data_IF_234616598163
#
_entry.id   IF_234616598163
#
_cell.length_a   1.000
_cell.length_b   1.000
_cell.length_c   1.000
_cell.angle_alpha   90.00
_cell.angle_beta   90.00
_cell.angle_gamma   90.00
#
_symmetry.space_group_name_H-M   'P 1'
#
loop_
_entity.id
_entity.type
_entity.pdbx_description
1 polymer ?
#
# COMPACT_ATOMS: atom_id res chain seq x y z
N UNK A 1 0.06 -11.84 10.51
CA UNK A 1 1.37 -11.96 9.33
C UNK A 1 1.13 -10.89 8.45
N UNK A 2 0.25 -10.45 7.85
CA UNK A 2 0.11 -9.08 7.44
C UNK A 2 0.03 -7.86 8.39
N UNK A 3 -0.54 -7.88 8.90
CA UNK A 3 -1.01 -6.57 9.87
C UNK A 3 0.40 -6.66 10.76
N UNK A 4 1.19 -7.62 10.76
CA UNK A 4 2.53 -7.63 11.34
C UNK A 4 3.46 -7.01 10.47
N UNK A 5 3.47 -7.24 9.60
CA UNK A 5 4.44 -6.76 8.42
C UNK A 5 4.19 -5.72 8.50
N UNK A 6 2.86 -4.73 8.03
CA UNK A 6 2.38 -3.25 8.11
C UNK A 6 3.04 -2.79 9.30
N UNK A 7 2.67 -3.27 10.45
CA UNK A 7 3.70 -2.74 12.18
C UNK A 7 4.73 -2.30 11.95
N UNK A 8 5.33 -3.43 11.33
CA UNK A 8 7.17 -3.14 11.13
C UNK A 8 7.69 -1.84 10.80
N UNK A 9 7.04 -1.39 10.00
CA UNK A 9 6.97 -0.04 8.84
C UNK A 9 7.14 1.12 9.67
N UNK A 10 6.09 1.10 11.09
CA UNK A 10 5.81 1.95 12.05
C UNK A 10 7.25 2.31 12.20
N UNK A 11 7.39 3.55 12.49
CA UNK A 11 8.47 3.93 13.41
C UNK A 11 8.50 4.12 14.64
N UNK A 12 9.51 3.61 15.37
CA UNK A 12 9.46 3.61 17.22
C UNK A 12 8.87 4.91 17.38
N UNK A 13 8.11 5.28 18.15
CA UNK A 13 7.97 6.57 18.93
C UNK A 13 6.93 7.13 17.79
N UNK A 14 6.30 6.77 16.85
CA UNK A 14 5.29 7.29 16.12
C UNK A 14 4.37 8.39 16.58
N UNK A 15 3.69 8.84 16.00
CA UNK A 15 2.41 9.58 16.26
C UNK A 15 1.40 8.97 14.90
N UNK A 16 1.09 7.91 15.00
CA UNK A 16 0.40 7.14 13.95
C UNK A 16 -1.34 7.41 13.65
N UNK A 17 -1.47 7.51 12.34
CA UNK A 17 -3.25 7.81 11.51
C UNK A 17 -2.63 6.92 10.40
N UNK A 18 -3.73 5.48 11.44
CA UNK A 18 -4.64 4.40 11.15
C UNK A 18 -5.78 4.94 9.87
N UNK A 19 -5.88 4.98 8.64
CA UNK A 19 -7.20 5.35 7.75
C UNK A 19 -7.66 3.78 7.14
N UNK A 20 -9.27 3.47 7.75
CA UNK A 20 -9.73 2.43 7.63
C UNK A 20 -9.03 1.51 8.54
N UNK A 21 -9.15 2.32 9.88
CA UNK A 21 -8.73 1.04 10.48
C UNK A 21 -9.55 -0.04 11.19
N UNK A 22 -10.42 -0.11 10.52
CA UNK A 22 -11.79 -1.12 10.78
C UNK A 22 -11.81 -1.19 12.49
N UNK A 23 -11.34 -2.40 13.16
CA UNK A 23 -11.44 -2.83 14.36
C UNK A 23 -10.54 -1.89 15.34
N UNK A 24 -9.39 -1.34 14.76
CA UNK A 24 -8.49 -0.43 15.47
C UNK A 24 -7.32 -1.53 15.96
N UNK A 25 -7.32 -2.65 14.99
CA UNK A 25 -6.38 -3.79 15.56
C UNK A 25 -5.02 -3.12 15.38
N UNK A 26 -4.50 -2.56 14.01
CA UNK A 26 -3.19 -1.89 13.90
C UNK A 26 -2.75 -1.24 15.51
N UNK A 27 -3.26 0.25 15.21
CA UNK A 27 -2.86 1.20 16.47
C UNK A 27 -3.19 0.42 18.01
N UNK A 28 -4.16 -0.30 18.50
CA UNK A 28 -3.74 -1.37 19.67
C UNK A 28 -2.58 -1.68 20.00
N UNK A 29 -2.41 -3.09 19.18
CA UNK A 29 -1.22 -4.29 18.77
C UNK A 29 0.52 -2.98 18.59
N UNK A 30 0.52 -1.87 18.18
CA UNK A 30 1.75 -0.95 18.36
C UNK A 30 1.78 -0.30 19.68
N UNK A 31 0.51 0.48 20.30
CA UNK A 31 0.45 1.03 21.84
C UNK A 31 0.85 -0.33 22.15
N UNK A 32 -0.24 -1.09 22.59
CA UNK A 32 0.03 -2.54 23.71
C UNK A 32 1.78 -2.84 23.56
N UNK A 33 2.36 -2.76 22.66
CA UNK A 33 3.61 -3.30 22.31
C UNK A 33 4.77 -1.83 22.92
N UNK A 34 4.29 -0.53 23.19
CA UNK A 34 4.94 0.50 23.33
C UNK A 34 6.03 1.29 22.16
N UNK A 35 5.71 1.02 21.21
CA UNK A 35 5.96 1.27 19.56
C UNK A 35 5.58 2.89 19.14
N UNK A 36 4.46 3.06 19.63
CA UNK A 36 3.98 4.46 19.28
C UNK A 36 3.47 5.33 20.68
N UNK A 37 3.98 7.00 20.52
CA UNK A 37 3.51 7.23 21.27
C UNK A 37 1.59 7.76 21.45
N UNK A 38 0.83 7.55 20.39
CA UNK A 38 -0.46 8.45 19.84
C UNK A 38 -0.89 7.65 18.54
N UNK A 39 -2.02 7.28 18.59
CA UNK A 39 -2.60 7.13 17.51
C UNK A 39 -4.37 7.52 16.86
N UNK A 40 -4.29 8.39 15.97
CA UNK A 40 -5.73 8.21 15.06
C UNK A 40 -6.24 6.92 14.43
N UNK A 41 -7.20 6.45 14.79
CA UNK A 41 -8.23 5.48 13.78
C UNK A 41 -9.24 6.08 13.24
N UNK A 42 -8.88 6.32 11.84
CA UNK A 42 -9.87 7.10 10.69
C UNK A 42 -10.77 6.17 10.26
N UNK A 43 -12.10 6.25 10.66
CA UNK A 43 -13.27 5.66 9.48
C UNK A 43 -14.30 5.99 8.93
N UNK A 44 -15.04 5.93 7.85
CA UNK A 44 -15.79 6.69 7.42
C UNK A 44 -17.01 5.86 7.37
N UNK A 45 -17.26 4.55 8.28
CA UNK A 45 -18.68 3.95 8.11
C UNK A 45 -19.13 3.72 9.58
N UNK A 46 -19.92 4.09 10.17
CA UNK A 46 -20.34 3.96 12.04
C UNK A 46 -19.89 2.87 12.13
N UNK A 47 -20.39 1.30 11.57
CA UNK A 47 -20.28 -0.26 12.63
C UNK A 47 -18.39 -0.25 12.36
N UNK A 48 -17.77 0.16 11.47
CA UNK A 48 -16.14 -0.22 11.75
C UNK A 48 -15.83 1.04 12.61
N UNK A 49 -16.55 2.02 13.01
CA UNK A 49 -15.93 3.39 14.22
C UNK A 49 -15.99 2.55 15.11
N UNK A 50 -17.74 2.03 15.41
CA UNK A 50 -18.18 1.38 16.93
C UNK A 50 -16.86 0.31 16.92
N UNK A 51 -16.51 -0.60 16.29
CA UNK A 51 -15.79 -1.48 16.34
C UNK A 51 -14.53 -1.06 17.24
N UNK A 52 -13.52 -0.09 15.79
CA UNK A 52 -12.67 0.24 16.78
C UNK A 52 -12.26 1.04 18.22
N UNK A 53 -13.89 1.99 18.60
CA UNK A 53 -13.89 2.46 19.66
C UNK A 53 -14.11 1.40 20.96
N UNK A 54 -14.81 0.49 20.74
CA UNK A 54 -15.09 -0.92 21.94
C UNK A 54 -13.44 -1.39 21.79
N UNK A 55 -12.58 -1.43 20.80
CA UNK A 55 -11.30 -2.52 20.83
C UNK A 55 -10.21 -1.70 21.55
N UNK A 56 -10.41 0.23 21.02
CA UNK A 56 -9.52 0.79 21.93
C UNK A 56 -9.85 1.21 23.39
N UNK A 57 -10.99 0.68 23.98
CA UNK A 57 -11.99 0.96 25.38
C UNK A 57 -11.28 -0.14 26.26
N UNK A 58 -11.71 -1.07 25.46
CA UNK A 58 -11.28 -2.90 26.12
C UNK A 58 -10.04 -3.12 26.43
N UNK A 59 -9.01 -1.93 25.33
CA UNK A 59 -7.94 -2.20 25.75
C UNK A 59 -7.02 -1.12 26.48
N UNK A 60 -7.80 -0.37 26.81
CA UNK A 60 -7.57 0.84 28.10
C UNK A 60 -6.88 1.73 27.18
N UNK A 61 -6.84 1.82 26.13
CA UNK A 61 -5.98 3.01 25.23
C UNK A 61 -6.87 4.21 24.71
N UNK A 62 -7.57 4.70 25.39
CA UNK A 62 -8.71 5.69 25.01
C UNK A 62 -8.45 7.19 25.34
N UNK A 63 -7.22 6.87 26.08
CA UNK A 63 -5.87 8.69 26.41
C UNK A 63 -5.21 8.64 25.15
N UNK A 64 -4.86 7.52 24.39
CA UNK A 64 -3.81 7.35 23.50
C UNK A 64 -3.59 7.55 21.83
N UNK A 65 -5.24 6.46 21.82
CA UNK A 65 -6.05 6.53 20.22
C UNK A 65 -7.01 7.08 20.33
N UNK A 66 -7.22 7.59 19.33
CA UNK A 66 -8.74 8.62 19.36
C UNK A 66 -9.19 8.07 17.92
N UNK A 67 -10.14 7.65 18.42
CA UNK A 67 -11.21 6.72 16.78
C UNK A 67 -12.07 8.58 16.34
N UNK A 68 -11.94 8.27 14.97
CA UNK A 68 -12.68 9.37 14.49
C UNK A 68 -13.44 8.92 13.49
N UNK A 69 -14.93 9.11 13.04
CA UNK A 69 -15.49 9.00 12.16
C UNK A 69 -15.46 10.10 10.74
N UNK A 70 -14.64 9.87 9.96
CA UNK A 70 -14.57 10.83 8.76
C UNK A 70 -13.85 10.12 8.03
N UNK A 71 -13.94 10.79 6.77
CA UNK A 71 -13.45 10.13 4.82
C UNK A 71 -11.66 10.49 5.02
N UNK A 72 -11.32 9.59 4.98
CA UNK A 72 -9.94 9.44 4.94
C UNK A 72 -8.71 10.21 5.64
N UNK A 73 -8.28 11.00 5.26
CA UNK A 73 -7.50 11.96 5.57
C UNK A 73 -7.94 13.10 6.58
N UNK A 74 -8.67 13.52 6.57
CA UNK A 74 -10.08 14.65 7.03
C UNK A 74 -10.19 13.86 8.28
N UNK A 75 -9.58 12.64 9.04
CA UNK A 75 -9.76 11.84 10.20
C UNK A 75 -8.41 12.89 11.05
N UNK A 76 -7.92 13.48 10.34
CA UNK A 76 -6.32 13.99 11.02
C UNK A 76 -6.44 15.41 11.07
N UNK A 77 -6.26 15.82 12.27
CA UNK A 77 -6.50 17.29 12.92
C UNK A 77 -5.24 17.96 13.16
N UNK A 78 -4.82 18.72 13.20
CA UNK A 78 -3.13 19.64 13.49
C UNK A 78 -2.49 18.97 14.68
N UNK A 79 -3.65 19.47 15.86
CA UNK A 79 -3.16 19.10 17.01
C UNK A 79 -2.46 17.40 17.33
N UNK A 80 -2.46 16.25 16.32
CA UNK A 80 -2.76 15.28 16.64
C UNK A 80 -0.85 14.92 16.00
N UNK A 81 -0.27 16.50 15.36
CA UNK A 81 1.12 15.84 14.96
C UNK A 81 1.53 14.67 14.54
N UNK A 82 0.47 14.19 13.33
CA UNK A 82 0.86 12.63 12.87
C UNK A 82 2.45 12.60 12.02
N UNK A 83 3.05 11.19 12.51
CA UNK A 83 4.55 11.40 11.83
C UNK A 83 4.95 10.05 11.30
N UNK A 84 3.19 9.49 10.74
CA UNK A 84 3.36 8.04 10.17
C UNK A 84 1.86 7.88 9.71
N UNK A 85 1.73 7.17 8.30
CA UNK A 85 -0.03 7.30 7.87
C UNK A 85 0.05 6.14 7.54
N UNK A 86 -0.98 5.01 7.89
CA UNK A 86 -1.04 3.82 7.62
C UNK A 86 -2.07 3.85 6.98
N UNK A 87 -2.50 3.02 5.48
CA UNK A 87 -3.73 2.72 4.76
C UNK A 87 -3.82 1.81 4.04
N UNK A 88 -4.33 0.77 4.37
CA UNK A 88 -4.53 -0.66 4.28
C UNK A 88 -5.38 -1.35 3.84
N UNK A 89 -5.24 -2.72 3.36
CA UNK A 89 -5.95 -3.53 3.02
C UNK A 89 -7.69 -3.06 1.72
N UNK A 90 -7.33 -2.12 1.27
CA UNK A 90 -7.62 -1.43 0.12
C UNK A 90 -7.23 -1.76 -1.40
N UNK A 91 -7.87 -1.14 -2.47
CA UNK A 91 -7.16 -1.25 -3.70
C UNK A 91 -6.13 0.30 -3.87
N UNK A 92 -5.21 -0.10 -4.37
CA UNK A 92 -4.63 0.66 -4.92
C UNK A 92 -5.11 2.23 -5.26
N UNK A 93 -6.07 2.04 -6.39
CA UNK A 93 -6.77 3.35 -6.45
C UNK A 93 -7.45 3.83 -5.69
N UNK A 94 -8.37 3.17 -4.28
CA UNK A 94 -8.77 3.90 -3.30
C UNK A 94 -7.93 4.62 -2.71
N UNK A 95 -6.89 3.55 -2.40
CA UNK A 95 -5.51 4.91 -1.16
C UNK A 95 -4.98 6.21 -2.39
N UNK A 96 -5.03 5.87 -3.16
CA UNK A 96 -4.75 7.06 -4.04
C UNK A 96 -5.39 8.32 -4.06
N UNK A 97 -6.78 7.79 -4.28
CA UNK A 97 -8.69 8.69 -3.98
C UNK A 97 -7.93 9.55 -2.39
N UNK A 98 -7.91 8.62 -1.65
CA UNK A 98 -7.83 9.07 -0.14
C UNK A 98 -6.34 9.76 -0.17
N UNK A 99 -5.19 9.74 -0.36
CA UNK A 99 -4.22 10.72 -0.45
C UNK A 99 -4.12 11.60 -1.60
N UNK A 100 -5.15 11.87 -2.21
CA UNK A 100 -4.95 13.01 -3.39
C UNK A 100 -6.06 13.71 -2.74
N UNK A 101 -7.03 13.27 -2.71
CA UNK A 101 -8.60 14.22 -1.73
C UNK A 101 -7.69 14.68 -0.40
N UNK A 102 -7.44 14.11 0.37
CA UNK A 102 -6.86 14.65 1.50
C UNK A 102 -5.28 15.25 1.95
N UNK A 103 -4.75 15.72 0.21
CA UNK A 103 -3.45 16.43 0.16
C UNK A 103 -3.33 17.85 1.28
N UNK A 104 -4.69 18.43 1.45
CA UNK A 104 -4.48 19.45 2.87
C UNK A 104 -3.67 18.79 3.96
N UNK A 105 -4.24 17.87 4.48
CA UNK A 105 -3.96 17.35 5.97
C UNK A 105 -2.39 16.59 5.66
N UNK A 106 -1.70 16.68 4.69
CA UNK A 106 -0.31 16.09 4.76
C UNK A 106 0.51 17.41 4.77
N UNK A 107 1.43 17.25 5.82
CA UNK A 107 2.50 18.32 5.99
C UNK A 107 3.90 17.92 5.20
N UNK A 108 3.73 16.28 4.54
CA UNK A 108 5.04 15.91 4.18
C UNK A 108 6.12 15.42 5.26
N UNK A 109 5.88 15.22 5.60
CA UNK A 109 6.65 14.82 7.07
C UNK A 109 6.62 13.69 7.50
N UNK A 110 5.36 13.22 7.22
CA UNK A 110 4.67 11.45 7.22
C UNK A 110 5.38 10.23 6.62
N UNK A 111 5.54 9.47 7.08
CA UNK A 111 6.31 7.92 6.50
C UNK A 111 4.91 7.54 6.26
N UNK A 112 4.45 7.08 4.77
CA UNK A 112 3.49 6.69 4.33
C UNK A 112 3.62 4.94 4.34
N UNK A 113 2.76 4.34 4.99
CA UNK A 113 2.84 3.02 5.19
C UNK A 113 1.52 2.43 4.42
N UNK A 114 1.34 2.19 3.02
CA UNK A 114 0.57 1.82 2.00
C UNK A 114 0.30 0.27 1.68
N UNK A 115 -0.77 -0.91 2.15
CA UNK A 115 -0.88 -1.98 1.34
C UNK A 115 -1.81 -1.77 0.89
N UNK A 116 -1.82 -1.68 -0.07
CA UNK A 116 -2.71 -2.36 -1.68
C UNK A 116 -3.11 -3.72 -1.65
N UNK A 117 -4.36 -3.79 -2.09
CA UNK A 117 -5.20 -5.37 -2.77
C UNK A 117 -5.24 -5.47 -3.64
N UNK A 118 -4.05 -4.72 -4.63
CA UNK A 118 -4.08 -4.67 -6.26
C UNK A 118 -4.33 -3.22 -6.41
N UNK A 119 -3.74 -3.46 -7.96
CA UNK A 119 -3.90 -1.83 -8.35
C UNK A 119 -2.56 -1.24 -8.06
N UNK A 120 -1.35 -0.96 -7.64
CA UNK A 120 -0.32 -0.86 -7.18
C UNK A 120 0.44 0.35 -7.86
N UNK A 121 -0.01 0.31 -9.44
CA UNK A 121 0.65 1.29 -10.48
C UNK A 121 0.00 2.51 -10.31
N UNK A 122 -1.31 2.70 -10.45
CA UNK A 122 -1.69 4.41 -9.99
C UNK A 122 -0.89 4.80 -8.84
N UNK A 123 -0.45 4.61 -7.62
CA UNK A 123 -0.93 4.14 -6.30
C UNK A 123 1.02 5.01 -6.52
N UNK A 124 1.24 4.22 -6.79
CA UNK A 124 2.87 4.78 -7.80
C UNK A 124 3.13 5.34 -8.17
N UNK A 125 2.47 5.86 -9.09
CA UNK A 125 2.21 7.13 -10.27
C UNK A 125 2.36 8.07 -9.20
N UNK A 126 1.47 8.19 -8.77
CA UNK A 126 0.96 9.35 -7.55
C UNK A 126 1.62 9.73 -6.52
N UNK A 127 2.64 8.58 -5.91
CA UNK A 127 3.75 9.05 -5.03
C UNK A 127 4.75 9.64 -5.75
N UNK A 128 4.93 9.30 -7.15
CA UNK A 128 5.97 9.67 -7.79
C UNK A 128 5.76 11.67 -8.35
N UNK A 129 4.63 11.61 -8.39
CA UNK A 129 3.82 13.02 -8.90
C UNK A 129 3.46 13.70 -7.94
N UNK A 130 3.65 13.28 -6.49
CA UNK A 130 3.78 14.17 -5.53
C UNK A 130 4.64 14.03 -4.40
N UNK A 131 6.36 14.14 -5.41
CA UNK A 131 7.57 13.76 -4.36
C UNK A 131 7.57 12.96 -3.42
N UNK A 132 6.98 11.82 -3.54
CA UNK A 132 6.93 10.83 -2.57
C UNK A 132 8.26 9.68 -3.35
N UNK A 133 8.85 9.48 -2.16
CA UNK A 133 10.16 8.17 -2.75
C UNK A 133 9.67 7.07 -1.96
N UNK A 134 10.20 6.16 -2.54
CA UNK A 134 9.45 4.42 -2.27
C UNK A 134 10.82 4.04 -1.55
N UNK A 135 10.66 3.91 -0.28
CA UNK A 135 11.91 3.33 0.61
C UNK A 135 12.22 2.25 0.34
N UNK A 136 10.77 1.35 0.87
CA UNK A 136 10.63 -0.16 1.17
C UNK A 136 9.55 -0.01 -0.20
N UNK A 137 9.25 -1.54 -0.52
CA UNK A 137 8.82 -2.51 -1.28
C UNK A 137 8.85 -3.84 -0.64
N UNK A 138 7.84 -4.08 -0.10
CA UNK A 138 7.98 -5.84 0.30
C UNK A 138 6.89 -6.50 0.14
N UNK A 139 6.93 -7.87 -0.73
CA UNK A 139 5.89 -8.89 -0.62
C UNK A 139 5.78 -10.11 -0.12
N UNK A 140 4.39 -9.91 0.45
CA UNK A 140 4.09 -11.36 1.25
C UNK A 140 2.92 -12.30 0.65
N UNK A 141 3.23 -13.45 0.95
CA UNK A 141 1.83 -13.93 0.45
C UNK A 141 0.84 -14.64 1.75
N UNK A 142 -0.20 -14.83 1.78
CA UNK A 142 -1.10 -15.39 2.80
C UNK A 142 -1.70 -16.12 2.28
N UNK A 143 -2.16 -17.01 2.56
CA UNK A 143 -2.81 -18.02 1.86
C UNK A 143 -3.06 -17.89 0.43
N UNK A 144 -3.99 -17.63 -0.32
CA UNK A 144 -3.87 -17.57 -1.48
C UNK A 144 -3.39 -16.09 -2.34
N UNK A 145 -3.31 -15.07 -1.52
CA UNK A 145 -3.01 -13.80 -1.57
C UNK A 145 -1.75 -13.09 -1.80
N UNK A 146 -1.46 -12.85 -2.80
CA UNK A 146 -0.62 -11.93 -2.53
C UNK A 146 -0.68 -10.28 -1.95
N UNK A 147 -0.02 -9.68 -1.55
CA UNK A 147 -0.19 -8.38 -0.46
C UNK A 147 1.10 -7.84 -0.98
N UNK A 148 1.20 -6.37 -1.17
CA UNK A 148 2.28 -5.64 -1.33
C UNK A 148 2.36 -4.51 -0.17
N UNK A 149 2.95 -4.07 0.44
CA UNK A 149 3.63 -3.03 1.39
C UNK A 149 4.40 -2.07 0.53
N UNK A 150 4.24 -1.27 0.75
CA UNK A 150 4.69 0.12 0.24
C UNK A 150 5.02 1.25 0.84
N UNK A 151 6.30 1.66 1.52
CA UNK A 151 6.58 2.64 2.47
C UNK A 151 7.12 3.55 1.61
N UNK A 152 7.13 5.01 1.77
CA UNK A 152 6.91 6.27 1.43
C UNK A 152 7.37 7.55 2.09
N UNK A 153 8.16 8.50 1.49
CA UNK A 153 8.62 9.38 2.17
C UNK A 153 8.92 10.65 1.42
N UNK A 154 8.31 11.81 1.74
CA UNK A 154 8.59 13.41 0.69
C UNK A 154 10.01 13.51 0.61
N UNK A 155 10.76 13.13 -0.01
CA UNK A 155 12.26 13.67 -0.59
C UNK A 155 12.56 14.74 -1.48
N UNK A 156 11.54 14.78 -2.51
CA UNK A 156 11.70 15.68 -3.26
C UNK A 156 11.19 14.47 -5.08
N UNK A 157 11.51 15.26 -5.85
CA UNK A 157 11.19 14.75 -6.96
C UNK A 157 11.72 13.42 -7.33
N UNK A 158 11.12 12.15 -7.58
CA UNK A 158 11.88 10.60 -8.19
C UNK A 158 11.49 10.45 -9.28
N UNK A 159 12.26 10.50 -10.50
CA UNK A 159 11.31 9.82 -11.41
C UNK A 159 11.10 8.38 -11.63
N UNK A 160 10.20 7.93 -12.01
CA UNK A 160 9.89 6.18 -11.94
C UNK A 160 9.89 5.92 -13.39
N UNK A 161 10.58 4.74 -14.32
CA UNK A 161 9.97 4.56 -15.46
C UNK A 161 8.38 3.83 -14.95
N UNK A 162 7.83 3.53 -16.88
CA UNK A 162 6.60 2.54 -16.69
C UNK A 162 7.04 1.65 -16.13
N UNK A 163 7.74 0.75 -15.94
CA UNK A 163 8.08 -0.42 -16.13
C UNK A 163 8.54 -0.65 -14.15
N UNK A 164 8.85 0.15 -14.20
CA UNK A 164 9.11 0.55 -12.44
C UNK A 164 7.75 0.94 -11.62
N UNK A 165 6.72 1.84 -12.16
CA UNK A 165 5.76 2.01 -11.45
C UNK A 165 4.54 0.58 -11.83
N UNK A 166 5.08 -0.07 -12.37
CA UNK A 166 3.97 -1.24 -12.64
C UNK A 166 4.43 -2.68 -11.82
N UNK A 167 5.48 -2.83 -12.10
CA UNK A 167 6.33 -4.17 -11.19
C UNK A 167 6.50 -3.45 -9.55
N UNK A 168 6.76 -2.17 -9.33
CA UNK A 168 7.55 -1.72 -8.52
C UNK A 168 9.01 -1.67 -8.61
N UNK A 169 9.76 -0.20 -8.23
CA UNK A 169 11.41 0.13 -8.56
C UNK A 169 12.28 -0.89 -7.56
N UNK A 170 11.81 -1.09 -6.33
CA UNK A 170 12.71 -2.33 -5.46
C UNK A 170 12.14 -3.43 -6.17
N UNK A 171 10.73 -4.03 -5.91
CA UNK A 171 10.18 -4.78 -6.01
C UNK A 171 11.48 -6.15 -7.38
N UNK A 172 11.73 -5.22 -8.47
CA UNK A 172 12.23 -5.12 -9.73
C UNK A 172 14.36 -5.50 -9.13
N UNK A 173 14.37 -4.28 -8.55
CA UNK A 173 15.84 -5.16 -8.07
C UNK A 173 15.90 -6.20 -7.06
N UNK A 174 15.08 -6.51 -5.87
CA UNK A 174 14.97 -7.31 -5.01
C UNK A 174 14.77 -8.77 -5.88
N UNK A 175 14.08 -8.94 -6.74
CA UNK A 175 13.75 -10.12 -7.49
C UNK A 175 13.10 -11.51 -6.61
N UNK A 176 12.39 -11.10 -5.15
CA UNK A 176 12.39 -11.87 -4.71
C UNK A 176 11.07 -13.08 -5.14
N UNK A 177 11.88 -14.28 -4.67
CA UNK A 177 11.26 -15.36 -5.22
C UNK A 177 9.16 -15.68 -5.12
N UNK A 178 8.42 -14.23 -4.22
CA UNK A 178 7.03 -14.29 -3.86
C UNK A 178 7.08 -13.34 -5.00
N UNK A 179 7.71 -12.11 -5.39
CA UNK A 179 7.34 -11.53 -6.36
C UNK A 179 7.62 -12.20 -7.71
N UNK A 180 8.43 -12.59 -8.19
CA UNK A 180 8.68 -13.73 -9.37
C UNK A 180 7.12 -14.68 -9.80
N UNK A 181 6.85 -15.44 -8.58
CA UNK A 181 5.78 -15.92 -8.56
C UNK A 181 4.42 -15.54 -8.68
N UNK A 182 4.69 -14.29 -8.07
CA UNK A 182 3.50 -13.30 -8.64
C UNK A 182 3.15 -13.09 -10.07
N UNK A 183 4.16 -12.64 -10.98
CA UNK A 183 4.16 -12.05 -11.84
C UNK A 183 4.41 -13.86 -12.72
N UNK A 184 4.74 -15.00 -12.86
CA UNK A 184 4.55 -15.93 -13.41
C UNK A 184 2.87 -16.14 -13.59
N UNK A 185 2.07 -16.24 -12.27
CA UNK A 185 0.82 -16.36 -12.27
C UNK A 185 0.11 -15.15 -13.03
N UNK A 186 0.26 -14.26 -13.06
CA UNK A 186 -0.10 -13.03 -13.74
C UNK A 186 -0.03 -12.82 -15.18
N UNK A 187 1.15 -13.75 -15.69
CA UNK A 187 1.82 -13.79 -17.04
C UNK A 187 0.79 -14.28 -17.62
N UNK A 188 0.57 -15.86 -17.29
CA UNK A 188 -0.69 -16.99 -17.72
C UNK A 188 -1.73 -16.44 -17.04
N UNK A 189 -2.42 -15.53 -16.46
CA UNK A 189 -3.65 -14.90 -16.64
C UNK A 189 -4.10 -14.48 -17.85
N UNK A 190 -3.00 -13.08 -17.82
CA UNK A 190 -2.88 -12.66 -19.09
C UNK A 190 -3.08 -12.78 -20.14
N UNK A 191 -2.25 -14.28 -20.33
CA UNK A 191 -2.21 -14.62 -22.31
C UNK A 191 -3.44 -15.41 -22.00
N UNK A 192 -4.33 -16.09 -21.10
CA UNK A 192 -5.45 -16.61 -21.30
C UNK A 192 -6.37 -15.01 -21.62
N UNK A 193 -6.06 -14.36 -20.94
CA UNK A 193 -7.39 -13.35 -21.17
C UNK A 193 -7.17 -12.98 -22.44
N UNK A 194 -6.17 -12.41 -23.02
CA UNK A 194 -5.59 -12.47 -24.54
C UNK A 194 -6.45 -13.40 -25.51
N UNK A 195 -5.92 -14.60 -24.99
CA UNK A 195 -6.71 -15.52 -25.71
C UNK A 195 -8.19 -15.40 -25.85
N UNK A 196 -8.78 -15.05 -24.98
CA UNK A 196 -10.60 -15.04 -24.44
C UNK A 196 -10.89 -13.75 -25.06
N UNK A 197 -10.06 -12.97 -25.39
CA UNK A 197 -10.69 -11.63 -26.35
C UNK A 197 -10.44 -11.93 -27.80
N UNK A 198 -9.44 -12.20 -28.15
CA UNK A 198 -9.65 -13.09 -30.13
C UNK A 198 -11.11 -14.05 -29.98
N UNK A 199 -11.43 -14.03 -28.89
CA UNK A 199 -12.73 -15.11 -29.19
C UNK A 199 -14.28 -14.35 -29.17
N UNK A 200 -13.82 -13.46 -28.54
CA UNK A 200 -15.07 -12.50 -28.20
C UNK A 200 -16.06 -11.97 -29.10
N UNK A 201 -17.16 -12.10 -28.55
CA UNK A 201 -17.95 -12.02 -29.85
C UNK A 201 -18.38 -10.03 -29.93
N UNK A 202 -18.02 -9.27 -28.80
CA UNK A 202 -17.69 -7.71 -29.32
C UNK A 202 -16.93 -7.51 -29.22
N UNK A 203 -16.43 -6.51 -30.24
CA UNK A 203 -15.25 -5.72 -30.27
C UNK A 203 -14.25 -5.55 -28.98
N UNK A 204 -12.84 -5.39 -28.85
CA UNK A 204 -12.43 -5.35 -27.67
C UNK A 204 -11.61 -4.17 -28.22
N UNK A 205 -11.56 -3.08 -27.35
CA UNK A 205 -11.07 -1.67 -27.55
C UNK A 205 -9.64 -2.20 -28.26
N UNK A 206 -8.95 -1.36 -29.56
CA UNK A 206 -7.70 -1.91 -29.57
C UNK A 206 -6.57 -1.37 -28.81
N UNK A 207 -6.72 -0.22 -27.71
CA UNK A 207 -5.84 0.11 -26.54
C UNK A 207 -5.62 -0.54 -25.99
N UNK A 208 -6.71 -1.26 -25.24
CA UNK A 208 -6.99 -2.29 -24.13
C UNK A 208 -6.01 -3.92 -24.99
N UNK A 209 -5.97 -4.06 -25.92
CA UNK A 209 -5.30 -5.06 -26.68
C UNK A 209 -3.99 -4.75 -26.53
N UNK A 210 -3.32 -3.33 -26.87
CA UNK A 210 -1.85 -3.25 -26.99
C UNK A 210 -1.43 -2.95 -25.89
N UNK A 211 -1.98 -2.03 -25.00
CA UNK A 211 -1.67 -2.18 -23.46
C UNK A 211 -1.42 -3.29 -22.59
N UNK A 212 -2.50 -4.34 -22.89
CA UNK A 212 -1.69 -5.96 -22.75
C UNK A 212 -1.10 -6.78 -22.74
N UNK A 213 -1.01 -6.19 -24.58
CA UNK A 213 0.21 -7.03 -25.02
C UNK A 213 1.71 -6.42 -24.51
N UNK A 214 1.97 -4.98 -24.32
CA UNK A 214 2.65 -4.73 -23.77
C UNK A 214 3.07 -5.05 -22.35
N UNK A 215 2.19 -4.90 -21.40
CA UNK A 215 2.19 -5.57 -20.08
C UNK A 215 2.68 -7.15 -20.34
N UNK A 216 2.33 -7.72 -21.00
CA UNK A 216 2.72 -9.22 -21.03
C UNK A 216 4.17 -8.96 -21.43
N UNK A 217 4.82 -8.51 -22.55
CA UNK A 217 6.30 -8.20 -22.85
C UNK A 217 7.26 -8.04 -22.01
N UNK A 218 6.89 -6.98 -20.82
CA UNK A 218 7.05 -6.54 -19.42
C UNK A 218 7.24 -7.70 -19.18
N UNK A 219 6.60 -8.19 -18.75
CA UNK A 219 6.67 -9.90 -17.45
C UNK A 219 7.44 -10.26 -18.28
N UNK A 220 7.42 -11.10 -19.44
CA UNK A 220 8.42 -11.92 -19.95
C UNK A 220 9.97 -11.81 -19.72
N UNK A 221 10.16 -9.88 -20.15
CA UNK A 221 11.40 -9.51 -20.18
C UNK A 221 11.80 -9.82 -18.51
N UNK A 222 10.97 -9.35 -17.68
CA UNK A 222 11.40 -9.62 -16.49
C UNK A 222 11.87 -10.75 -15.82
N UNK A 223 10.59 -11.80 -16.15
CA UNK A 223 10.85 -13.26 -15.66
C UNK A 223 12.32 -13.99 -16.37
N UNK A 224 12.77 -13.26 -17.76
CA UNK A 224 13.95 -13.87 -18.33
C UNK A 224 15.17 -12.98 -17.87
N UNK A 225 15.02 -12.14 -17.46
CA UNK A 225 16.41 -11.41 -16.79
C UNK A 225 17.18 -12.34 -15.50
N UNK A 226 18.50 -12.14 -15.17
CA UNK A 226 18.60 -12.85 -14.50
C UNK A 226 18.58 -12.41 -13.25
N UNK A 227 18.61 -13.51 -12.23
CA UNK A 227 18.24 -14.15 -11.13
C UNK A 227 19.86 -12.60 -9.87
N UNK A 228 19.25 -11.72 -10.03
CA UNK A 228 20.60 -10.85 -9.17
C UNK A 228 20.08 -10.82 -7.51
N UNK A 229 20.91 -12.03 -7.04
CA UNK A 229 21.38 -11.96 -5.93
C UNK A 229 21.46 -11.48 -4.43
N UNK A 230 20.75 -10.22 -4.90
CA UNK A 230 21.42 -9.46 -3.12
C UNK A 230 19.73 -8.98 -2.94
N UNK A 231 19.19 -9.18 -1.90
CA UNK A 231 18.03 -9.10 -0.85
C UNK A 231 18.55 -7.96 -0.01
N UNK A 232 18.02 -6.64 -0.56
CA UNK A 232 17.84 -6.00 0.50
C UNK A 232 16.94 -5.76 1.09
N UNK A 233 17.63 -5.78 2.81
CA UNK A 233 16.79 -6.20 3.71
C UNK A 233 16.07 -4.26 4.25
N UNK A 234 14.94 -4.04 4.44
CA UNK A 234 14.18 -3.05 4.12
C UNK A 234 14.25 -3.04 6.22
N UNK A 235 15.55 -3.89 6.78
CA UNK A 235 15.40 -3.23 8.32
C UNK A 235 16.36 -2.33 8.74
N UNK A 236 16.07 -0.95 8.50
CA UNK A 236 16.97 0.05 9.57
C UNK A 236 16.10 0.52 10.09
#
# INVERSE_FOLDING_TARGET
MRLERVAAHVPMGARLADIGSDHGYLPVALMRRGLIEAAVAGEVAVTPFQSAMRTVHENGFGRQITVRLANGLAAIEPPDRITAISVCGMGGKTIRDILDSGKAHLTGQERLILQPNGGEQPLRQWLMNNDYRILCEEMLREKRFDYEIIVAERTGPVPYTAEQLYFGPLHMQARSPAFLLKWQRLLSLKKRTLTNFSRARRAVPQEKLQEMARQIEWIVTLLDGPADTQASSCAE
#
